data_IF_371188898344
#
_entry.id   IF_371188898344
#
_cell.length_a   1.000
_cell.length_b   1.000
_cell.length_c   1.000
_cell.angle_alpha   90.00
_cell.angle_beta   90.00
_cell.angle_gamma   90.00
#
_symmetry.space_group_name_H-M   'P 1'
#
loop_
_entity.id
_entity.type
_entity.pdbx_description
1 polymer ?
#
# COMPACT_ATOMS: atom_id res chain seq x y z
N UNK A 1 12.70 -5.79 -20.54
CA UNK A 1 12.98 -4.77 -19.10
C UNK A 1 11.78 -5.77 -17.89
N UNK A 2 12.66 -6.58 -16.90
CA UNK A 2 11.82 -6.87 -16.10
C UNK A 2 11.74 -5.42 -14.77
N UNK A 3 10.47 -4.63 -15.14
CA UNK A 3 10.25 -4.11 -14.01
C UNK A 3 10.27 -5.11 -12.71
N UNK A 4 11.04 -5.44 -11.67
CA UNK A 4 10.84 -6.37 -10.94
C UNK A 4 9.92 -5.18 -10.23
N UNK A 5 8.82 -5.19 -9.55
CA UNK A 5 7.79 -4.19 -8.83
C UNK A 5 8.82 -4.43 -7.36
N UNK A 6 9.47 -3.43 -6.83
CA UNK A 6 10.01 -3.93 -5.71
C UNK A 6 9.14 -3.27 -4.70
N UNK A 7 8.33 -4.42 -4.02
CA UNK A 7 7.34 -4.95 -3.24
C UNK A 7 7.94 -3.99 -2.21
N UNK A 8 9.11 -4.35 -2.04
CA UNK A 8 9.95 -3.44 -0.23
C UNK A 8 9.84 -2.01 -0.55
N UNK A 9 10.29 -1.54 -1.56
CA UNK A 9 9.96 -0.04 -1.98
C UNK A 9 8.16 0.57 -2.13
N UNK A 10 7.83 -0.15 -2.48
CA UNK A 10 6.15 0.27 -2.50
C UNK A 10 5.64 0.29 -1.11
N UNK A 11 6.04 -0.36 -0.45
CA UNK A 11 4.93 -1.10 1.33
C UNK A 11 6.08 0.01 1.74
N UNK A 12 7.47 0.36 1.64
CA UNK A 12 7.73 1.46 2.69
C UNK A 12 7.12 3.23 2.48
N UNK A 13 6.73 3.04 0.94
CA UNK A 13 5.59 3.89 0.46
C UNK A 13 4.49 4.21 1.32
N UNK A 14 3.74 2.73 1.16
CA UNK A 14 2.66 2.90 1.39
C UNK A 14 2.51 3.04 2.95
N UNK A 15 3.42 2.80 3.79
CA UNK A 15 3.65 2.84 4.79
C UNK A 15 3.68 4.36 5.56
N UNK A 16 4.88 4.99 4.97
CA UNK A 16 5.55 5.81 4.55
C UNK A 16 4.35 7.08 4.67
N UNK A 17 2.52 6.99 3.62
CA UNK A 17 1.84 7.68 3.60
C UNK A 17 0.55 7.33 4.71
N UNK A 18 0.53 6.16 5.05
CA UNK A 18 -0.44 6.17 6.38
C UNK A 18 0.17 7.08 7.19
N UNK A 19 1.52 6.57 7.85
CA UNK A 19 1.79 7.70 8.87
C UNK A 19 2.18 9.15 8.76
N UNK A 20 2.09 9.55 7.83
CA UNK A 20 1.44 11.04 7.08
C UNK A 20 -0.37 11.76 7.28
N UNK A 21 -0.31 10.16 7.24
CA UNK A 21 -2.11 10.73 7.53
C UNK A 21 -3.19 10.83 6.10
N UNK A 22 -2.45 10.70 5.27
CA UNK A 22 -2.31 10.62 3.77
C UNK A 22 -3.11 9.76 3.21
N UNK A 23 -4.23 8.80 4.12
CA UNK A 23 -4.83 8.30 3.75
C UNK A 23 -5.67 7.99 2.08
N UNK A 24 -6.10 8.76 1.57
CA UNK A 24 -6.57 8.94 0.14
C UNK A 24 -5.56 8.52 -0.72
N UNK A 25 -4.24 9.03 -0.92
CA UNK A 25 -2.95 8.42 -1.17
C UNK A 25 -2.74 7.22 -1.10
N UNK A 26 -2.67 6.58 -0.24
CA UNK A 26 -2.31 5.24 0.28
C UNK A 26 -3.47 4.25 -0.12
N UNK A 27 -4.75 4.96 -0.31
CA UNK A 27 -5.75 4.10 -0.75
C UNK A 27 -5.60 3.80 -2.44
N UNK A 28 -5.55 5.14 -3.27
CA UNK A 28 -5.27 5.51 -4.41
C UNK A 28 -4.34 4.40 -4.55
N UNK A 29 -2.66 4.49 -4.03
CA UNK A 29 -1.60 3.70 -4.45
C UNK A 29 -2.29 2.02 -4.34
N UNK A 30 -2.92 1.56 -3.37
CA UNK A 30 -3.21 0.28 -3.06
C UNK A 30 -4.38 -0.37 -4.25
N UNK A 31 -5.03 0.66 -4.82
CA UNK A 31 -6.13 0.51 -6.11
C UNK A 31 -5.87 0.25 -7.08
N UNK A 32 -4.24 1.06 -7.53
CA UNK A 32 -3.59 0.66 -8.48
C UNK A 32 -2.82 -0.62 -8.47
N UNK A 33 -2.70 -1.38 -7.48
CA UNK A 33 -2.03 -2.59 -7.29
C UNK A 33 -2.79 -3.71 -8.02
N UNK A 34 -1.82 -4.87 -9.08
CA UNK A 34 -2.61 -6.06 -9.12
C UNK A 34 -2.95 -6.94 -7.88
N UNK A 35 -3.81 -8.02 -7.73
CA UNK A 35 -3.74 -8.80 -6.79
C UNK A 35 -2.76 -9.61 -6.11
N UNK A 36 -2.31 -9.88 -7.11
CA UNK A 36 -0.68 -10.42 -7.21
C UNK A 36 0.52 -10.02 -6.40
N UNK A 37 0.69 -8.19 -6.39
CA UNK A 37 1.32 -7.33 -6.03
C UNK A 37 0.69 -6.89 -5.00
N UNK A 38 -0.72 -6.76 -4.00
CA UNK A 38 -1.50 -6.91 -2.98
C UNK A 38 -0.94 -7.67 -2.24
N UNK A 39 -1.13 -9.06 -2.38
CA UNK A 39 -0.39 -9.88 -1.94
C UNK A 39 0.83 -9.92 -1.50
N UNK A 40 1.56 -9.80 -2.05
CA UNK A 40 2.97 -9.33 -1.87
C UNK A 40 3.21 -8.42 -1.03
N UNK A 41 2.27 -7.12 -0.84
CA UNK A 41 2.69 -6.00 0.23
C UNK A 41 1.69 -6.17 1.45
N UNK A 42 0.78 -7.12 1.21
CA UNK A 42 0.63 -7.32 2.52
C UNK A 42 0.71 -7.85 3.99
N UNK A 43 2.29 -8.89 3.67
CA UNK A 43 3.04 -9.07 4.97
C UNK A 43 4.14 -8.07 5.13
N UNK A 44 3.89 -6.84 4.44
CA UNK A 44 5.03 -5.91 4.75
C UNK A 44 4.30 -4.12 4.88
N UNK A 45 3.18 -4.38 5.00
CA UNK A 45 2.56 -2.89 5.46
C UNK A 45 2.18 -2.85 7.25
N UNK A 46 2.67 -1.79 7.63
CA UNK A 46 2.07 -1.33 9.01
C UNK A 46 1.06 -1.55 9.15
N UNK A 47 0.48 -1.66 11.14
CA UNK A 47 -0.73 -1.40 10.81
C UNK A 47 -1.52 -0.42 10.59
N UNK A 48 -1.23 0.63 10.36
CA UNK A 48 -1.03 1.76 10.18
C UNK A 48 -1.85 2.11 8.47
N UNK A 49 -1.05 1.82 7.77
CA UNK A 49 -1.41 1.38 6.06
C UNK A 49 -2.30 0.19 6.04
N UNK A 50 -2.10 -0.95 6.85
CA UNK A 50 -3.12 -1.92 6.88
C UNK A 50 -4.86 -1.21 7.20
N UNK A 51 -4.67 -0.44 8.28
CA UNK A 51 -6.01 0.33 8.58
C UNK A 51 -6.51 1.19 7.71
N UNK A 52 -5.58 1.54 7.44
CA UNK A 52 -6.12 2.89 5.96
C UNK A 52 -6.91 2.05 4.87
N UNK A 53 -6.36 1.27 3.92
CA UNK A 53 -6.54 0.62 3.39
C UNK A 53 -7.84 -0.43 3.14
N UNK A 54 -8.10 -0.97 4.64
CA UNK A 54 -8.69 -1.40 5.09
C UNK A 54 -10.21 -0.74 5.48
N UNK A 55 -10.68 0.55 5.38
CA UNK A 55 -11.62 1.34 6.12
C UNK A 55 -12.12 1.51 4.18
N UNK A 56 -13.62 1.15 4.60
CA UNK A 56 -14.40 1.08 3.58
C UNK A 56 -14.50 2.84 2.81
N UNK A 57 -14.63 2.98 2.26
CA UNK A 57 -14.76 4.59 1.71
C UNK A 57 -15.99 5.09 1.81
N UNK A 58 -16.55 5.91 2.70
CA UNK A 58 -17.47 6.38 3.31
C UNK A 58 -18.69 7.67 2.29
#
# INVERSE_FOLDING_TARGET
>A
MDEITNCEKLASVLNRAGDQGKGAFCKMLWGNQSEAIQAQLMPLLSDVALAIIRQPEA
#
